data_IF_696452595098
#
_entry.id   IF_696452595098
#
_cell.length_a   1.000
_cell.length_b   1.000
_cell.length_c   1.000
_cell.angle_alpha   90.00
_cell.angle_beta   90.00
_cell.angle_gamma   90.00
#
_symmetry.space_group_name_H-M   'P 1'
#
loop_
_entity.id
_entity.type
_entity.pdbx_description
1 polymer ?
#
# COMPACT_ATOMS: atom_id res chain seq x y z
N UNK A 1 -2.54 8.05 -9.18
CA UNK A 1 -2.30 8.95 -10.05
C UNK A 1 -3.64 8.86 -11.53
N UNK A 2 -3.72 9.59 -12.33
CA UNK A 2 -4.48 9.54 -13.16
C UNK A 2 -3.60 8.44 -14.38
N UNK A 3 -4.87 8.06 -14.92
CA UNK A 3 -4.61 6.79 -15.98
C UNK A 3 -3.51 7.50 -16.83
N UNK A 4 -2.41 7.22 -17.35
CA UNK A 4 -1.68 7.10 -18.84
C UNK A 4 -0.83 8.49 -18.35
N UNK A 5 -0.77 8.50 -17.37
CA UNK A 5 0.34 9.31 -16.46
C UNK A 5 1.63 9.16 -17.02
N UNK A 6 1.99 7.18 -16.43
CA UNK A 6 3.15 6.44 -16.59
C UNK A 6 3.57 6.49 -18.17
N UNK A 7 2.97 6.64 -18.78
CA UNK A 7 2.49 6.37 -20.26
C UNK A 7 3.17 7.92 -21.09
N UNK A 8 2.98 8.65 -20.80
CA UNK A 8 3.55 10.08 -21.25
C UNK A 8 2.01 10.47 -22.72
N UNK A 9 0.78 10.13 -22.22
CA UNK A 9 -0.21 10.16 -23.58
C UNK A 9 -0.33 11.01 -22.82
N UNK A 10 -1.06 12.05 -23.53
CA UNK A 10 -1.52 13.52 -23.65
C UNK A 10 -3.30 12.78 -23.19
N UNK A 11 -2.88 13.36 -21.46
CA UNK A 11 -4.11 13.12 -21.08
C UNK A 11 -5.64 13.69 -21.78
N UNK A 12 -6.89 12.22 -22.03
CA UNK A 12 -7.97 13.36 -22.42
C UNK A 12 -8.24 13.91 -21.62
N UNK A 13 -9.07 15.14 -21.74
CA UNK A 13 -10.09 16.08 -21.23
C UNK A 13 -10.38 15.43 -19.80
N UNK A 14 -10.48 16.19 -18.88
CA UNK A 14 -10.53 15.71 -17.62
C UNK A 14 -11.75 15.98 -17.52
N UNK A 15 -11.94 14.16 -17.45
CA UNK A 15 -13.19 14.03 -17.16
C UNK A 15 -12.99 13.10 -15.91
N UNK A 16 -14.06 13.32 -15.17
CA UNK A 16 -13.84 12.37 -13.47
C UNK A 16 -13.38 11.02 -13.31
N UNK A 17 -11.75 11.27 -12.96
CA UNK A 17 -10.92 9.98 -12.75
C UNK A 17 -11.15 9.50 -11.45
N UNK A 18 -12.14 8.40 -11.23
CA UNK A 18 -12.19 7.95 -9.77
C UNK A 18 -11.02 7.49 -9.54
N UNK A 19 -10.04 7.33 -9.72
CA UNK A 19 -8.85 6.65 -9.41
C UNK A 19 -8.73 6.66 -8.09
N UNK A 20 -9.00 7.68 -7.01
CA UNK A 20 -8.26 8.00 -5.30
C UNK A 20 -9.48 7.08 -4.75
N UNK A 21 -10.66 6.90 -5.30
CA UNK A 21 -11.93 6.02 -4.87
C UNK A 21 -11.75 4.71 -5.06
N UNK A 22 -11.41 4.62 -6.27
CA UNK A 22 -11.07 2.96 -6.11
C UNK A 22 -10.04 2.48 -5.61
N UNK A 23 -8.61 3.04 -5.84
CA UNK A 23 -7.78 2.84 -4.68
C UNK A 23 -7.95 3.07 -2.96
N UNK A 24 -8.84 3.70 -2.52
CA UNK A 24 -9.17 3.86 -1.18
C UNK A 24 -10.14 2.44 -1.12
N UNK A 25 -10.65 2.22 -2.04
CA UNK A 25 -12.47 0.89 -1.89
C UNK A 25 -11.10 -0.24 -2.11
N UNK A 26 -9.96 -0.50 -2.99
CA UNK A 26 -8.71 -1.53 -2.92
C UNK A 26 -8.53 -1.71 -1.70
N UNK A 27 -8.02 -0.24 -1.16
CA UNK A 27 -7.18 -0.94 0.43
C UNK A 27 -8.09 -1.15 1.48
N UNK A 28 -9.19 -0.77 1.51
CA UNK A 28 -10.82 -1.05 2.21
C UNK A 28 -10.91 -2.56 2.28
N UNK A 29 -10.93 -3.38 0.64
CA UNK A 29 -11.04 -4.29 0.68
C UNK A 29 -9.64 -5.61 0.96
N UNK A 30 -8.67 -5.01 1.11
CA UNK A 30 -6.72 -5.64 1.93
C UNK A 30 -7.47 -5.83 3.19
N UNK A 31 -8.18 -4.87 4.00
CA UNK A 31 -7.81 -4.59 5.29
C UNK A 31 -9.11 -5.52 5.69
N UNK A 32 -10.07 -5.52 4.98
CA UNK A 32 -11.14 -6.34 5.00
C UNK A 32 -11.18 -8.11 5.20
N UNK A 33 -10.32 -8.33 4.49
CA UNK A 33 -10.17 -9.30 4.10
C UNK A 33 -8.87 -9.88 5.05
N UNK A 34 -8.20 -9.57 5.60
CA UNK A 34 -7.36 -9.73 6.69
C UNK A 34 -7.89 -10.04 8.19
N UNK A 35 -7.02 -11.17 8.59
CA UNK A 35 -7.83 -11.94 9.46
C UNK A 35 -7.78 -11.46 11.31
N UNK A 36 -6.54 -10.36 11.30
CA UNK A 36 -6.40 -9.74 12.22
C UNK A 36 -6.55 -7.85 12.33
N UNK A 37 -7.29 -7.59 11.44
CA UNK A 37 -7.09 -6.10 11.72
C UNK A 37 -9.18 -5.73 11.02
N UNK A 38 -9.04 -4.74 11.89
CA UNK A 38 -11.08 -4.75 11.64
C UNK A 38 -10.78 -2.82 11.35
N UNK A 39 -11.83 -3.09 10.39
CA UNK A 39 -12.00 -1.88 9.52
C UNK A 39 -12.30 -0.66 9.80
N UNK A 40 -13.30 -0.60 11.35
CA UNK A 40 -13.43 0.39 12.23
C UNK A 40 -12.44 0.70 13.16
N UNK A 41 -10.88 0.48 13.02
CA UNK A 41 -10.25 1.06 13.64
C UNK A 41 -9.69 2.22 12.73
N UNK A 42 -9.71 1.89 11.28
CA UNK A 42 -8.89 2.88 10.74
C UNK A 42 -9.76 3.83 10.01
N UNK A 43 -9.28 5.20 9.68
CA UNK A 43 -9.63 6.12 9.51
C UNK A 43 -8.78 6.66 8.14
N UNK A 44 -9.44 7.84 7.34
CA UNK A 44 -8.71 7.98 5.60
C UNK A 44 -8.64 9.45 5.81
N UNK A 45 -7.48 10.38 5.57
CA UNK A 45 -7.74 11.80 4.75
C UNK A 45 -7.19 11.62 3.58
N UNK A 46 -7.44 12.58 2.63
CA UNK A 46 -7.45 12.38 1.10
C UNK A 46 -7.65 14.19 0.63
N UNK A 47 -6.75 14.21 -0.20
CA UNK A 47 -6.78 15.67 -0.77
C UNK A 47 -6.93 15.28 -1.89
N UNK A 48 -7.37 16.07 -2.71
CA UNK A 48 -7.92 15.81 -4.64
C UNK A 48 -7.23 17.06 -4.89
N UNK A 49 -6.18 16.70 -5.81
CA UNK A 49 -5.44 17.18 -6.94
C UNK A 49 -5.67 17.82 -8.44
N UNK A 50 -6.37 19.08 -8.63
CA UNK A 50 -6.91 19.06 -10.20
C UNK A 50 -6.23 19.82 -10.88
N UNK A 51 -6.45 19.54 -12.29
CA UNK A 51 -5.20 20.39 -13.33
C UNK A 51 -4.04 20.40 -13.31
N UNK A 52 -3.30 21.12 -13.35
CA UNK A 52 -2.00 20.95 -13.28
C UNK A 52 -1.26 20.66 -11.62
N UNK A 53 -1.87 20.85 -10.66
CA UNK A 53 -1.60 20.42 -9.37
C UNK A 53 -1.89 19.07 -9.54
N UNK A 54 -2.32 18.85 -10.48
CA UNK A 54 -2.06 16.93 -10.63
C UNK A 54 -1.01 16.23 -10.83
N UNK A 55 0.19 17.03 -11.14
CA UNK A 55 1.36 16.83 -11.44
C UNK A 55 2.43 17.05 -10.31
N UNK A 56 1.65 17.11 -8.83
CA UNK A 56 2.07 16.86 -7.53
C UNK A 56 1.94 16.17 -6.70
N UNK A 57 1.05 15.18 -7.06
CA UNK A 57 1.14 14.06 -6.46
C UNK A 57 2.15 13.20 -5.57
N UNK A 58 2.92 13.15 -6.78
CA UNK A 58 3.89 12.24 -6.69
C UNK A 58 4.90 13.41 -5.57
N UNK A 59 5.57 14.28 -5.33
CA UNK A 59 6.74 15.19 -4.61
C UNK A 59 5.59 15.38 -3.32
N UNK A 60 3.93 15.20 -3.26
CA UNK A 60 3.42 15.39 -1.86
C UNK A 60 3.08 14.31 -1.21
N UNK A 61 3.20 12.88 -1.85
CA UNK A 61 2.92 11.62 -1.90
C UNK A 61 4.54 11.41 -0.50
N UNK A 62 5.43 11.45 -1.48
CA UNK A 62 7.05 11.51 -1.04
C UNK A 62 6.97 12.21 0.30
N UNK A 63 6.66 13.52 0.36
CA UNK A 63 7.00 14.14 1.26
C UNK A 63 5.99 13.65 2.70
N UNK A 64 5.09 13.63 2.23
CA UNK A 64 4.36 12.73 3.84
C UNK A 64 4.60 11.73 4.02
N UNK A 65 5.25 10.48 2.97
CA UNK A 65 5.71 9.32 3.66
C UNK A 65 7.18 9.83 4.35
N UNK A 66 8.48 10.67 3.70
CA UNK A 66 8.80 11.32 4.76
C UNK A 66 8.98 12.02 5.92
N UNK A 67 7.89 12.65 6.02
CA UNK A 67 7.34 13.38 7.11
C UNK A 67 7.27 12.32 8.23
N UNK A 68 6.15 11.62 7.70
CA UNK A 68 5.84 10.42 9.02
C UNK A 68 6.21 9.27 8.82
N UNK A 69 6.95 8.73 7.88
CA UNK A 69 7.68 7.95 7.97
C UNK A 69 6.56 6.48 8.39
N UNK A 70 5.60 6.84 7.68
CA UNK A 70 3.96 5.61 7.58
C UNK A 70 5.15 3.79 7.88
N UNK A 71 4.38 3.31 8.65
CA UNK A 71 5.19 1.65 9.02
C UNK A 71 5.17 0.82 8.02
N UNK A 72 3.55 0.88 7.32
CA UNK A 72 3.46 0.14 5.65
C UNK A 72 4.30 0.50 4.50
N UNK A 73 4.72 1.57 4.76
CA UNK A 73 5.85 2.05 3.83
C UNK A 73 6.86 2.31 3.59
N UNK A 74 7.65 2.47 5.11
CA UNK A 74 8.96 2.64 5.33
C UNK A 74 9.57 1.19 5.95
N UNK A 75 8.95 0.65 6.73
CA UNK A 75 8.97 -0.47 7.35
C UNK A 75 8.57 -1.97 6.49
N UNK A 76 7.23 -1.97 6.44
CA UNK A 76 6.83 -3.38 6.75
C UNK A 76 6.29 -2.87 4.90
N UNK A 77 6.54 -4.20 3.57
CA UNK A 77 5.97 -4.02 2.64
C UNK A 77 5.15 -4.98 1.82
N UNK A 78 4.02 -4.24 1.21
CA UNK A 78 3.21 -5.02 0.69
C UNK A 78 1.63 -4.54 0.53
N UNK A 79 1.40 -3.51 1.42
CA UNK A 79 0.26 -3.29 1.94
C UNK A 79 -0.49 -3.15 0.42
N UNK A 80 0.08 -1.75 -0.20
CA UNK A 80 -0.42 -1.20 -1.82
C UNK A 80 0.23 -2.58 -3.13
N UNK A 81 0.14 -4.05 -3.04
CA UNK A 81 0.52 -4.95 -3.70
C UNK A 81 -1.25 -5.27 -4.56
N UNK A 82 -1.13 -5.77 -5.52
CA UNK A 82 -2.11 -5.98 -6.43
C UNK A 82 -1.77 -7.62 -6.48
N UNK A 83 -2.61 -8.63 -7.04
CA UNK A 83 -2.65 -9.78 -7.44
C UNK A 83 -1.68 -10.03 -8.40
N UNK A 84 -0.69 -10.54 -8.12
CA UNK A 84 0.75 -10.86 -9.36
C UNK A 84 -0.08 -11.36 -10.62
N UNK A 85 -1.42 -12.08 -10.43
CA UNK A 85 -1.51 -12.84 -11.49
C UNK A 85 -1.12 -13.64 -12.40
N UNK A 86 -1.27 -14.81 -13.22
CA UNK A 86 -0.64 -15.52 -13.93
C UNK A 86 0.52 -15.89 -14.40
N UNK A 87 1.68 -16.22 -14.00
CA UNK A 87 2.99 -16.38 -14.06
C UNK A 87 4.23 -15.63 -12.89
N UNK A 88 3.56 -15.59 -12.08
CA UNK A 88 4.24 -14.34 -10.69
C UNK A 88 3.74 -14.80 -9.67
N UNK A 89 3.74 -16.01 -9.44
CA UNK A 89 3.27 -16.93 -8.32
C UNK A 89 4.19 -17.29 -7.85
N UNK A 90 5.43 -17.51 -8.73
CA UNK A 90 6.79 -17.82 -8.27
C UNK A 90 7.64 -16.92 -7.28
N UNK A 91 6.95 -15.93 -7.06
CA UNK A 91 7.33 -14.48 -6.25
C UNK A 91 7.04 -14.78 -4.56
N UNK A 92 7.79 -14.62 -3.37
CA UNK A 92 7.31 -14.60 -2.18
C UNK A 92 5.90 -13.46 -1.63
N UNK A 93 5.65 -14.17 -0.75
CA UNK A 93 4.81 -13.44 0.18
C UNK A 93 5.04 -12.46 0.72
N UNK A 94 4.67 -10.81 0.54
CA UNK A 94 4.86 -9.56 1.22
C UNK A 94 4.82 -9.91 2.96
N UNK A 95 5.72 -8.80 3.55
CA UNK A 95 6.08 -9.08 4.96
C UNK A 95 4.58 -8.36 5.66
N UNK A 96 3.96 -7.62 4.72
CA UNK A 96 2.52 -7.17 4.95
C UNK A 96 1.31 -8.65 5.21
N UNK A 97 1.81 -9.59 4.25
CA UNK A 97 0.80 -10.71 3.81
C UNK A 97 1.13 -11.58 4.76
N UNK A 98 1.98 -11.69 5.42
CA UNK A 98 2.73 -12.27 6.17
C UNK A 98 1.90 -12.34 7.36
N UNK A 99 2.22 -10.53 7.94
CA UNK A 99 1.55 -10.18 9.19
C UNK A 99 0.23 -9.87 9.11
N UNK A 100 -0.39 -9.97 7.95
CA UNK A 100 -2.16 -9.79 8.03
C UNK A 100 -2.37 -11.24 6.95
N UNK A 101 -2.75 -11.84 7.23
CA UNK A 101 -3.13 -13.12 6.44
C UNK A 101 -4.59 -12.60 6.35
N UNK A 102 -4.74 -13.53 4.84
CA UNK A 102 -6.51 -12.96 4.36
C UNK A 102 -6.57 -12.78 2.97
N UNK A 103 -5.50 -12.23 1.93
CA UNK A 103 -5.47 -11.83 0.65
C UNK A 103 -5.08 -13.24 -0.03
N UNK A 104 -6.33 -14.15 -0.54
CA UNK A 104 -6.26 -15.30 -1.46
C UNK A 104 -5.31 -15.53 -2.33
N UNK A 105 -4.96 -14.15 -2.86
CA UNK A 105 -3.87 -14.18 -4.30
C UNK A 105 -2.58 -14.38 -3.26
N UNK A 106 -2.35 -13.97 -2.18
CA UNK A 106 -0.75 -14.12 -1.50
C UNK A 106 -0.62 -15.39 -0.99
N UNK A 107 -1.61 -16.20 -0.99
CA UNK A 107 -1.38 -17.26 -0.34
C UNK A 107 -0.84 -18.73 -1.62
N UNK A 108 -0.74 -18.08 -3.06
CA UNK A 108 -0.50 -18.49 -4.29
C UNK A 108 0.76 -18.44 -4.36
N UNK A 109 1.38 -17.45 -3.82
CA UNK A 109 2.31 -17.21 -3.62
C UNK A 109 3.78 -18.47 -3.33
N UNK A 110 4.50 -18.49 -4.14
CA UNK A 110 5.76 -19.58 -3.91
C UNK A 110 7.21 -19.51 -3.59
N UNK A 111 7.17 -18.50 -3.62
CA UNK A 111 8.93 -17.97 -3.10
C UNK A 111 8.81 -17.69 -1.42
N UNK A 112 10.16 -18.06 -1.03
CA UNK A 112 10.50 -18.05 0.36
C UNK A 112 10.34 -16.77 0.66
N UNK A 113 9.17 -17.18 1.74
CA UNK A 113 9.41 -15.35 2.64
C UNK A 113 9.32 -15.05 3.56
N UNK A 114 9.63 -14.33 4.36
CA UNK A 114 9.91 -13.28 5.48
C UNK A 114 9.23 -14.46 6.52
N UNK A 115 10.24 -15.19 7.50
CA UNK A 115 9.62 -15.57 9.16
C UNK A 115 8.94 -14.35 10.01
N UNK A 116 7.35 -15.25 9.99
CA UNK A 116 6.71 -14.17 10.88
C UNK A 116 7.11 -13.32 11.85
N UNK A 117 7.92 -14.67 12.75
CA UNK A 117 8.78 -14.03 14.09
C UNK A 117 9.80 -12.69 13.52
N UNK A 118 10.26 -12.43 12.49
CA UNK A 118 11.37 -12.05 11.93
C UNK A 118 10.44 -10.24 11.78
N UNK A 119 9.60 -10.80 10.95
CA UNK A 119 8.62 -9.41 10.33
C UNK A 119 8.01 -9.13 11.73
N UNK A 120 7.40 -9.66 12.89
CA UNK A 120 7.17 -9.06 14.11
C UNK A 120 8.15 -8.58 15.10
N UNK A 121 8.97 -9.09 14.81
CA UNK A 121 11.00 -8.61 15.71
C UNK A 121 10.96 -6.93 14.77
N UNK A 122 11.42 -6.99 13.61
CA UNK A 122 11.51 -5.70 12.87
C UNK A 122 10.36 -4.93 13.15
N UNK A 123 9.02 -4.82 13.60
CA UNK A 123 8.21 -3.74 13.84
C UNK A 123 7.97 -3.45 15.34
N UNK A 124 8.44 -4.68 16.27
CA UNK A 124 9.09 -4.22 17.64
C UNK A 124 10.63 -3.34 17.68
N UNK A 125 10.88 -3.46 16.82
CA UNK A 125 12.14 -2.29 16.99
C UNK A 125 12.14 -1.10 16.09
N UNK A 126 10.76 -1.12 15.37
CA UNK A 126 10.70 -0.12 15.02
C UNK A 126 9.94 1.20 16.14
N UNK A 127 9.15 0.55 16.96
CA UNK A 127 8.43 1.59 17.42
C UNK A 127 8.88 1.37 18.85
N UNK A 128 9.93 0.79 19.41
CA UNK A 128 10.74 0.95 20.73
C UNK A 128 11.92 1.74 19.88
N UNK A 129 12.24 1.90 18.76
CA UNK A 129 13.30 3.21 18.78
C UNK A 129 12.80 4.63 18.78
N UNK A 130 11.88 4.42 18.48
CA UNK A 130 10.68 5.83 18.54
C UNK A 130 10.19 7.00 19.16
N UNK A 131 10.72 5.61 21.11
CA UNK A 131 10.03 6.21 21.77
C UNK A 131 11.41 6.54 22.74
N UNK A 132 12.39 6.71 22.32
CA UNK A 132 13.65 7.76 22.80
C UNK A 132 14.02 8.42 22.01
N UNK A 133 13.68 8.99 21.06
CA UNK A 133 13.88 9.92 20.67
C UNK A 133 12.88 11.57 20.79
#
# INVERSE_FOLDING_TARGET
MPRGWRQARRAKKPNDSHELYLRLCDHTKSIVQARNLDLDDFHCRFMILENESSDLIGTVEAALIRYYTPVWNSLIDGFGNHDPGKGRYNQAKSEWDILHPGRQWADKCQGESTPLADVEYKVYQYFMKGQND
#
